data_IF_029778967474
#
_entry.id   IF_029778967474
#
_cell.length_a   1.000
_cell.length_b   1.000
_cell.length_c   1.000
_cell.angle_alpha   90.00
_cell.angle_beta   90.00
_cell.angle_gamma   90.00
#
_symmetry.space_group_name_H-M   'P 1'
#
loop_
_entity.id
_entity.type
_entity.pdbx_description
1 polymer ?
#
# COMPACT_ATOMS: atom_id res chain seq x y z
N UNK A 1 51.88 73.20 -13.81
CA UNK A 1 51.04 72.47 -14.25
C UNK A 1 51.11 70.90 -14.20
N UNK A 2 51.69 69.98 -13.44
CA UNK A 2 51.72 68.53 -13.00
C UNK A 2 51.14 67.93 -13.48
N UNK A 3 50.33 67.04 -14.38
CA UNK A 3 49.62 65.85 -15.26
C UNK A 3 49.70 64.49 -14.24
N UNK A 4 49.10 64.41 -13.56
CA UNK A 4 48.98 62.72 -13.05
C UNK A 4 48.87 61.60 -13.54
N UNK A 5 49.66 60.76 -14.11
CA UNK A 5 49.37 59.71 -14.90
C UNK A 5 48.69 58.91 -14.07
N UNK A 6 47.56 57.96 -14.26
CA UNK A 6 46.91 56.85 -13.35
C UNK A 6 46.96 55.41 -14.35
N UNK A 7 47.93 54.99 -13.02
CA UNK A 7 47.83 53.42 -14.01
C UNK A 7 46.75 53.00 -13.14
N UNK A 8 46.00 52.12 -14.59
CA UNK A 8 45.14 51.55 -13.81
C UNK A 8 45.43 49.78 -13.63
N UNK A 9 45.38 49.25 -12.59
CA UNK A 9 45.95 48.13 -12.48
C UNK A 9 44.22 47.37 -12.93
N UNK A 10 44.65 46.04 -13.54
CA UNK A 10 43.87 45.01 -14.14
C UNK A 10 43.74 43.46 -13.11
N UNK A 11 42.81 44.08 -12.19
CA UNK A 11 42.38 42.52 -11.78
C UNK A 11 42.15 41.69 -12.52
N UNK A 12 43.67 40.43 -12.92
CA UNK A 12 42.66 39.36 -12.83
C UNK A 12 41.45 38.74 -12.14
N UNK A 13 40.71 38.15 -12.61
CA UNK A 13 39.74 37.39 -11.33
C UNK A 13 39.44 36.26 -11.88
N UNK A 14 40.19 35.30 -11.25
CA UNK A 14 40.61 34.14 -11.61
C UNK A 14 39.02 33.16 -11.45
N UNK A 15 38.43 33.07 -12.65
CA UNK A 15 37.58 32.10 -12.62
C UNK A 15 37.27 30.63 -11.67
N UNK A 16 37.17 30.47 -10.64
CA UNK A 16 37.33 28.92 -10.73
C UNK A 16 36.18 28.48 -10.75
N UNK A 17 36.41 27.59 -11.23
CA UNK A 17 34.80 26.71 -12.20
C UNK A 17 34.67 26.08 -10.91
N UNK A 18 33.57 26.06 -10.67
CA UNK A 18 33.67 24.74 -9.42
C UNK A 18 33.71 23.12 -9.90
N UNK A 19 34.78 22.33 -9.07
CA UNK A 19 34.06 20.76 -9.83
C UNK A 19 32.75 20.12 -9.63
N UNK A 20 32.63 20.08 -10.77
CA UNK A 20 31.05 19.25 -11.22
C UNK A 20 30.84 17.99 -10.44
N UNK A 21 30.47 17.90 -8.98
CA UNK A 21 30.62 16.67 -7.99
C UNK A 21 30.36 15.81 -8.98
N UNK A 22 31.04 14.70 -8.86
CA UNK A 22 30.32 13.70 -9.79
C UNK A 22 29.86 12.52 -9.37
N UNK A 23 28.71 12.32 -10.10
CA UNK A 23 27.65 11.83 -9.78
C UNK A 23 28.13 10.21 -9.13
N UNK A 24 27.30 9.67 -8.03
CA UNK A 24 27.68 9.11 -7.28
C UNK A 24 28.21 7.52 -8.12
N UNK A 25 29.02 7.11 -7.70
CA UNK A 25 29.44 5.86 -8.50
C UNK A 25 28.37 4.72 -7.98
N UNK A 26 27.24 3.73 -8.91
CA UNK A 26 26.43 3.12 -8.53
C UNK A 26 27.41 1.99 -7.62
N UNK A 27 27.12 1.44 -6.29
CA UNK A 27 27.38 0.66 -5.51
C UNK A 27 25.98 -0.43 -5.13
N UNK A 28 26.21 -1.31 -5.83
CA UNK A 28 24.95 -2.21 -5.59
C UNK A 28 25.15 -3.08 -4.30
N UNK A 29 26.25 -3.21 -3.37
CA UNK A 29 26.65 -4.22 -2.24
C UNK A 29 26.11 -3.14 -1.25
N UNK A 30 26.30 -1.78 -1.38
CA UNK A 30 25.50 -0.49 -0.36
C UNK A 30 23.98 -0.44 -0.59
N UNK A 31 23.90 -0.89 -1.33
CA UNK A 31 21.94 -0.96 -1.54
C UNK A 31 21.92 -2.26 -1.13
N UNK A 32 22.59 -3.30 -1.64
CA UNK A 32 21.63 -4.63 -0.57
C UNK A 32 22.23 -4.38 1.03
N UNK A 33 23.09 -4.16 1.43
CA UNK A 33 23.18 -3.54 3.17
C UNK A 33 22.56 -3.01 3.30
N UNK A 34 21.93 -1.77 2.91
CA UNK A 34 20.32 -1.09 3.29
C UNK A 34 19.38 -1.65 3.37
N UNK A 35 19.16 -2.75 1.76
CA UNK A 35 17.53 -3.86 1.92
C UNK A 35 17.67 -5.07 2.71
N UNK A 36 18.93 -5.27 3.23
CA UNK A 36 19.13 -6.08 4.39
C UNK A 36 18.70 -5.63 5.96
N UNK A 37 18.94 -4.66 5.91
CA UNK A 37 19.36 -4.10 7.37
C UNK A 37 17.55 -3.66 7.27
N UNK A 38 17.05 -3.23 6.46
CA UNK A 38 15.80 -2.84 6.55
C UNK A 38 14.81 -3.99 6.83
N UNK A 39 14.86 -5.22 5.87
CA UNK A 39 14.34 -6.44 5.92
C UNK A 39 14.64 -7.28 7.50
N UNK A 40 15.70 -6.91 7.95
CA UNK A 40 16.03 -7.14 9.59
C UNK A 40 15.22 -7.21 10.55
N UNK A 41 15.26 -5.59 10.20
CA UNK A 41 14.39 -4.62 11.29
C UNK A 41 12.81 -4.60 11.11
N UNK A 42 12.10 -5.40 10.03
CA UNK A 42 10.52 -4.90 9.72
C UNK A 42 10.37 -6.08 9.23
N UNK A 43 10.93 -7.07 8.82
CA UNK A 43 10.05 -8.40 8.46
C UNK A 43 9.40 -9.21 9.36
N UNK A 44 8.09 -9.17 9.88
CA UNK A 44 7.24 -10.42 10.69
C UNK A 44 8.35 -11.25 11.21
N UNK A 45 8.79 -12.48 10.23
CA UNK A 45 9.52 -13.73 9.92
C UNK A 45 10.78 -13.27 10.03
N UNK A 46 11.60 -11.81 10.64
CA UNK A 46 12.87 -11.97 10.61
C UNK A 46 13.71 -12.96 11.51
N UNK A 47 13.16 -13.04 12.72
CA UNK A 47 13.48 -14.18 13.65
C UNK A 47 13.48 -15.50 12.91
N UNK A 48 13.22 -15.90 12.06
CA UNK A 48 12.82 -17.69 11.70
C UNK A 48 13.81 -17.19 10.06
N UNK A 49 14.63 -16.57 9.82
CA UNK A 49 15.64 -16.38 8.71
C UNK A 49 16.48 -16.73 8.57
N UNK A 50 17.30 -17.50 8.15
CA UNK A 50 19.04 -17.61 7.86
C UNK A 50 19.57 -16.71 7.17
N UNK A 51 19.97 -15.35 8.35
CA UNK A 51 20.50 -13.93 7.55
C UNK A 51 21.78 -14.87 6.81
N UNK A 52 22.88 -15.38 8.08
CA UNK A 52 24.22 -15.36 6.92
C UNK A 52 24.10 -15.86 5.79
N UNK A 53 23.18 -17.15 5.71
CA UNK A 53 22.68 -17.81 4.17
C UNK A 53 22.03 -16.63 3.33
N UNK A 54 21.33 -16.10 3.69
CA UNK A 54 20.76 -14.93 3.00
C UNK A 54 21.43 -13.93 2.13
N UNK A 55 21.83 -13.32 3.10
CA UNK A 55 23.49 -12.01 3.30
C UNK A 55 24.29 -12.57 2.25
N UNK A 56 24.82 -13.56 2.27
CA UNK A 56 25.47 -13.70 1.59
C UNK A 56 25.07 -14.09 -0.03
N UNK A 57 24.00 -15.56 -0.14
CA UNK A 57 23.47 -14.87 -1.69
C UNK A 57 23.08 -13.45 -2.20
N UNK A 58 22.51 -12.39 -1.41
CA UNK A 58 22.25 -11.32 -1.99
C UNK A 58 23.49 -10.52 -2.20
N UNK A 59 24.11 -10.54 -1.57
CA UNK A 59 25.66 -9.93 -1.63
C UNK A 59 25.94 -10.62 -2.92
N UNK A 60 26.32 -11.72 -3.34
CA UNK A 60 26.58 -12.24 -4.22
C UNK A 60 26.16 -12.28 -5.53
N UNK A 61 24.71 -11.77 -5.39
CA UNK A 61 24.30 -11.09 -6.62
C UNK A 61 24.38 -9.94 -7.04
N UNK A 62 24.22 -8.90 -5.97
CA UNK A 62 24.92 -7.62 -5.97
C UNK A 62 26.11 -6.91 -6.34
N UNK A 63 27.06 -7.95 -5.91
CA UNK A 63 28.09 -7.79 -6.49
C UNK A 63 28.68 -8.13 -7.91
N UNK A 64 27.27 -8.26 -9.05
CA UNK A 64 27.12 -9.09 -10.12
C UNK A 64 25.97 -7.37 -10.89
N UNK A 65 25.44 -6.74 -10.03
CA UNK A 65 24.69 -6.02 -10.60
C UNK A 65 25.59 -4.48 -11.22
N UNK A 66 24.88 -4.04 -12.20
CA UNK A 66 25.65 -3.00 -13.36
C UNK A 66 24.71 -1.44 -13.09
N UNK A 67 23.74 -1.97 -12.46
CA UNK A 67 22.78 -0.64 -12.35
C UNK A 67 21.80 -1.29 -11.01
N UNK A 68 20.85 0.29 -10.87
CA UNK A 68 19.56 -0.16 -9.89
C UNK A 68 18.42 -1.46 -10.42
N UNK A 69 19.14 -1.03 -12.13
CA UNK A 69 17.71 -2.15 -12.65
C UNK A 69 18.34 -3.17 -12.42
N UNK A 70 19.11 -3.89 -12.35
CA UNK A 70 20.20 -5.30 -11.93
C UNK A 70 19.55 -5.39 -10.71
N UNK A 71 19.99 -4.56 -9.72
CA UNK A 71 19.00 -4.87 -8.09
C UNK A 71 17.58 -4.95 -8.08
N UNK A 72 16.83 -5.08 -9.51
CA UNK A 72 15.81 -5.39 -8.88
C UNK A 72 15.48 -7.25 -8.81
N UNK A 73 16.52 -7.96 -9.19
CA UNK A 73 15.92 -9.46 -9.15
C UNK A 73 16.79 -9.79 -7.34
N UNK A 74 17.82 -8.87 -6.97
CA UNK A 74 18.65 -8.52 -6.13
C UNK A 74 17.33 -8.61 -4.56
N UNK A 75 17.16 -7.61 -5.10
CA UNK A 75 15.68 -7.02 -3.88
C UNK A 75 14.29 -8.26 -3.71
N UNK A 76 14.26 -8.87 -5.02
CA UNK A 76 12.92 -9.71 -5.13
C UNK A 76 13.81 -10.98 -4.33
N UNK A 77 14.98 -11.55 -4.40
CA UNK A 77 15.49 -12.57 -3.78
C UNK A 77 15.31 -12.42 -2.60
N UNK A 78 16.01 -11.34 -2.12
CA UNK A 78 15.88 -10.57 -0.79
C UNK A 78 14.43 -10.78 -0.21
N UNK A 79 13.54 -10.40 -0.65
CA UNK A 79 12.19 -10.47 -0.08
C UNK A 79 11.51 -12.10 -0.21
N UNK A 80 11.77 -13.13 -1.35
CA UNK A 80 11.88 -14.41 -1.44
C UNK A 80 12.44 -15.08 -0.04
N UNK A 81 13.65 -15.05 -0.09
CA UNK A 81 14.15 -15.31 1.34
C UNK A 81 13.51 -15.19 2.52
N UNK A 82 12.77 -13.91 2.72
CA UNK A 82 11.72 -13.95 3.91
C UNK A 82 10.83 -15.07 4.47
N UNK A 83 10.36 -15.78 2.98
CA UNK A 83 9.38 -17.10 3.39
C UNK A 83 8.02 -16.46 3.81
N UNK A 84 7.71 -15.52 3.87
CA UNK A 84 6.23 -14.91 4.11
C UNK A 84 5.24 -15.08 2.92
N UNK A 85 5.58 -15.06 2.15
CA UNK A 85 4.95 -15.05 0.38
C UNK A 85 4.09 -13.90 0.60
N UNK A 86 4.21 -12.54 1.10
CA UNK A 86 4.02 -11.43 0.74
C UNK A 86 4.84 -10.07 0.92
N UNK A 87 5.85 -10.57 0.98
CA UNK A 87 7.03 -9.06 0.62
C UNK A 87 7.29 -9.30 -0.53
N UNK A 88 7.19 -8.03 -2.00
CA UNK A 88 7.28 -8.31 -3.09
C UNK A 88 7.80 -6.63 -3.40
N UNK A 89 8.55 -6.55 -4.67
CA UNK A 89 9.26 -5.78 -4.91
C UNK A 89 8.04 -4.82 -6.19
N UNK A 90 7.66 -3.88 -5.58
CA UNK A 90 6.97 -3.04 -6.57
C UNK A 90 7.69 -1.62 -7.84
N UNK A 91 7.51 -1.86 -8.95
CA UNK A 91 7.76 -0.84 -9.53
C UNK A 91 7.25 -0.39 -10.51
N UNK A 92 7.42 0.79 -11.18
CA UNK A 92 6.56 1.08 -12.28
C UNK A 92 6.44 0.14 -13.41
N UNK A 93 5.57 0.42 -14.19
CA UNK A 93 5.53 -0.77 -15.85
C UNK A 93 6.71 -0.60 -16.26
N UNK A 94 6.86 0.38 -16.86
CA UNK A 94 8.07 0.95 -17.82
C UNK A 94 9.39 0.38 -17.51
N UNK A 95 10.05 0.47 -15.74
CA UNK A 95 10.84 -0.21 -15.40
C UNK A 95 11.00 -1.87 -15.28
N UNK A 96 9.44 -2.32 -15.17
CA UNK A 96 9.48 -3.66 -15.08
C UNK A 96 9.59 -4.18 -16.41
N UNK A 97 9.25 -3.45 -17.74
CA UNK A 97 9.78 -3.48 -18.96
C UNK A 97 10.44 -3.51 -19.58
N UNK A 98 11.81 -2.23 -18.80
CA UNK A 98 13.15 -2.45 -19.39
C UNK A 98 14.08 -3.55 -19.30
N UNK A 99 13.56 -3.95 -18.08
CA UNK A 99 13.79 -5.31 -17.11
C UNK A 99 14.12 -6.64 -17.86
N UNK A 100 12.32 -6.77 -18.26
CA UNK A 100 12.16 -7.89 -19.49
C UNK A 100 12.93 -8.00 -20.75
N UNK A 101 13.16 -6.55 -21.14
CA UNK A 101 13.62 -6.55 -22.21
C UNK A 101 14.86 -6.73 -22.22
N UNK A 102 15.78 -6.27 -20.98
CA UNK A 102 17.45 -6.07 -20.59
C UNK A 102 17.44 -8.28 -20.86
N UNK A 103 16.76 -8.83 -19.94
CA UNK A 103 16.94 -10.00 -19.31
C UNK A 103 16.43 -11.26 -19.70
N UNK A 104 15.18 -10.87 -20.96
CA UNK A 104 14.41 -11.69 -21.34
C UNK A 104 13.48 -12.67 -20.30
N UNK A 105 13.68 -12.02 -19.26
CA UNK A 105 12.49 -12.60 -18.20
C UNK A 105 12.38 -11.44 -17.50
N UNK A 106 11.34 -11.79 -16.19
CA UNK A 106 10.66 -10.85 -15.15
C UNK A 106 11.81 -10.85 -13.95
N UNK A 107 12.39 -9.63 -13.34
CA UNK A 107 12.86 -10.08 -11.94
C UNK A 107 12.55 -11.03 -10.88
N UNK A 108 10.91 -11.24 -10.71
CA UNK A 108 10.52 -11.98 -9.62
C UNK A 108 10.25 -13.50 -10.43
N UNK A 109 10.01 -13.85 -11.54
CA UNK A 109 10.42 -14.99 -11.89
C UNK A 109 10.46 -16.47 -11.25
N UNK A 110 11.52 -15.99 -10.35
CA UNK A 110 11.28 -17.10 -9.48
C UNK A 110 10.35 -17.37 -8.03
N UNK A 111 10.01 -16.30 -7.83
CA UNK A 111 8.93 -15.89 -6.78
C UNK A 111 8.01 -16.96 -7.07
N UNK A 112 7.51 -17.38 -5.57
CA UNK A 112 6.36 -18.38 -5.41
C UNK A 112 4.91 -17.35 -5.34
N UNK A 113 4.24 -17.78 -6.59
CA UNK A 113 3.21 -17.25 -7.37
C UNK A 113 2.05 -18.03 -6.84
N UNK A 114 1.16 -17.90 -5.57
CA UNK A 114 0.25 -18.26 -5.11
C UNK A 114 -1.04 -18.52 -6.39
N UNK A 115 -1.44 -19.41 -7.09
CA UNK A 115 -2.75 -19.11 -8.26
C UNK A 115 -4.01 -18.63 -7.52
N UNK A 116 -4.16 -17.91 -8.08
CA UNK A 116 -5.49 -17.19 -7.99
C UNK A 116 -6.37 -18.17 -8.25
N UNK A 117 -6.78 -18.44 -7.57
CA UNK A 117 -8.25 -19.70 -7.82
C UNK A 117 -9.78 -19.20 -7.64
N UNK A 118 -10.11 -17.91 -7.49
CA UNK A 118 -11.38 -17.03 -7.64
C UNK A 118 -11.72 -17.05 -9.30
N UNK A 119 -12.56 -17.45 -9.78
CA UNK A 119 -12.88 -17.14 -11.34
C UNK A 119 -13.49 -15.47 -10.94
N UNK A 120 -14.02 -15.26 -9.83
CA UNK A 120 -14.47 -13.49 -9.89
C UNK A 120 -12.97 -12.24 -9.57
N UNK A 121 -11.77 -12.94 -9.80
CA UNK A 121 -10.46 -12.54 -9.54
C UNK A 121 -10.96 -10.70 -10.55
N UNK A 122 -11.40 -10.83 -11.63
CA UNK A 122 -11.50 -10.28 -12.51
C UNK A 122 -12.71 -8.70 -12.41
N UNK A 123 -13.65 -9.45 -12.03
CA UNK A 123 -14.76 -8.48 -11.51
C UNK A 123 -13.89 -7.17 -10.79
N UNK A 124 -14.66 -6.01 -11.57
CA UNK A 124 -14.26 -4.33 -10.89
C UNK A 124 -15.56 -4.01 -10.65
N UNK A 125 -16.60 -4.02 -11.03
CA UNK A 125 -17.59 -3.59 -10.33
C UNK A 125 -18.29 -4.14 -9.04
N UNK A 126 -18.90 -2.96 -8.56
CA UNK A 126 -19.72 -3.08 -7.03
C UNK A 126 -20.84 -3.54 -7.69
N UNK A 127 -21.67 -4.68 -6.64
CA UNK A 127 -22.89 -4.90 -7.03
C UNK A 127 -24.12 -4.93 -5.97
N UNK A 128 -25.38 -4.55 -6.01
CA UNK A 128 -26.40 -4.85 -5.13
C UNK A 128 -27.42 -5.58 -5.32
N UNK A 129 -27.61 -6.65 -4.65
CA UNK A 129 -28.69 -7.35 -5.30
C UNK A 129 -29.43 -7.37 -4.14
N UNK A 130 -31.28 -7.68 -3.97
CA UNK A 130 -31.67 -8.08 -2.94
C UNK A 130 -31.84 -9.66 -2.96
N UNK A 131 -31.60 -10.22 -2.10
CA UNK A 131 -32.05 -11.45 -1.96
C UNK A 131 -33.33 -11.68 -0.99
N UNK A 132 -34.40 -12.25 -1.51
CA UNK A 132 -35.54 -12.81 -0.83
C UNK A 132 -35.53 -14.01 -0.26
N UNK A 133 -35.31 -14.08 1.30
CA UNK A 133 -35.83 -15.10 1.65
C UNK A 133 -37.10 -15.27 2.27
N UNK A 134 -38.09 -14.84 1.92
CA UNK A 134 -39.96 -15.10 2.48
C UNK A 134 -40.31 -14.15 2.09
N UNK A 135 -41.68 -13.81 2.29
CA UNK A 135 -42.70 -12.87 2.15
C UNK A 135 -42.49 -11.87 3.19
N UNK A 136 -41.35 -11.78 4.19
CA UNK A 136 -41.27 -10.57 5.25
C UNK A 136 -40.04 -10.74 5.52
N UNK A 137 -39.05 -10.97 4.36
CA UNK A 137 -37.85 -11.21 4.93
C UNK A 137 -36.94 -10.90 3.36
N UNK A 138 -36.14 -10.06 3.43
CA UNK A 138 -35.12 -10.05 2.47
C UNK A 138 -33.81 -9.21 3.01
N UNK A 139 -32.79 -9.93 2.68
CA UNK A 139 -31.12 -9.43 2.55
C UNK A 139 -30.84 -8.76 1.21
N UNK A 140 -29.51 -8.10 1.68
CA UNK A 140 -29.16 -7.84 0.91
C UNK A 140 -27.56 -8.48 0.43
N UNK A 141 -26.94 -8.80 -1.20
CA UNK A 141 -25.56 -9.31 -1.21
C UNK A 141 -24.98 -8.01 -1.79
N UNK A 142 -24.17 -7.43 -1.28
CA UNK A 142 -22.76 -6.53 -1.29
C UNK A 142 -21.72 -7.27 -1.94
N UNK A 143 -21.15 -6.88 -3.35
CA UNK A 143 -20.11 -7.08 -3.76
C UNK A 143 -19.04 -5.92 -3.62
N UNK A 144 -18.15 -6.57 -3.23
CA UNK A 144 -16.61 -5.54 -2.55
C UNK A 144 -15.75 -5.66 -3.81
N UNK A 145 -15.33 -5.81 -4.97
CA UNK A 145 -14.02 -5.75 -5.23
C UNK A 145 -12.72 -5.21 -4.99
N UNK A 146 -12.13 -5.71 -5.72
CA UNK A 146 -10.74 -5.19 -5.64
C UNK A 146 -10.37 -3.38 -5.63
N UNK A 147 -9.70 -2.56 -5.12
CA UNK A 147 -9.64 -1.40 -5.38
C UNK A 147 -8.07 -1.08 -5.34
N UNK A 148 -7.53 -0.56 -5.64
CA UNK A 148 -6.26 0.24 -6.18
C UNK A 148 -6.09 1.96 -6.17
N UNK A 149 -4.72 2.21 -5.64
CA UNK A 149 -4.62 3.95 -5.72
C UNK A 149 -5.42 4.39 -4.73
N UNK A 150 -5.46 5.41 -5.13
CA UNK A 150 -6.38 6.33 -3.96
C UNK A 150 -7.17 7.81 -5.08
N UNK A 151 -7.60 8.84 -4.74
CA UNK A 151 -8.16 9.96 -5.06
C UNK A 151 -9.68 9.87 -5.53
N UNK A 152 -9.82 10.25 -6.36
CA UNK A 152 -11.80 10.35 -6.49
C UNK A 152 -11.85 8.81 -6.93
N UNK A 153 -11.56 8.09 -7.54
CA UNK A 153 -11.89 6.65 -7.52
C UNK A 153 -11.94 5.67 -6.47
N UNK A 154 -11.37 6.26 -5.29
CA UNK A 154 -11.09 5.16 -4.18
C UNK A 154 -12.48 6.04 -3.20
N UNK A 155 -12.23 7.38 -3.71
CA UNK A 155 -13.87 7.65 -2.90
C UNK A 155 -15.18 7.42 -3.19
N UNK A 156 -15.26 7.19 -4.44
CA UNK A 156 -16.59 6.54 -5.52
C UNK A 156 -16.56 5.37 -4.85
N UNK A 157 -15.85 4.41 -4.62
CA UNK A 157 -16.25 3.13 -4.47
C UNK A 157 -16.26 3.31 -2.79
N UNK A 158 -15.75 4.39 -1.65
CA UNK A 158 -16.36 4.21 -0.91
C UNK A 158 -17.65 4.51 -0.31
N UNK A 159 -18.33 5.62 -1.11
CA UNK A 159 -19.09 6.50 -1.09
C UNK A 159 -20.64 5.22 -1.87
N UNK A 160 -20.11 4.43 -2.79
CA UNK A 160 -21.12 3.64 -3.73
C UNK A 160 -21.47 2.76 -2.50
N UNK A 161 -20.14 1.84 -1.47
CA UNK A 161 -20.97 0.74 -0.82
C UNK A 161 -21.60 1.29 0.62
N UNK A 162 -20.99 2.44 1.23
CA UNK A 162 -22.03 3.36 2.11
C UNK A 162 -23.13 3.10 1.80
N UNK A 163 -23.53 4.00 0.44
CA UNK A 163 -25.11 4.37 -0.07
C UNK A 163 -25.56 3.04 0.27
N UNK A 164 -25.41 2.18 -0.67
CA UNK A 164 -25.92 0.97 -1.04
C UNK A 164 -26.58 0.61 0.16
N UNK A 165 -25.57 0.32 1.34
CA UNK A 165 -25.59 -0.46 2.76
C UNK A 165 -26.97 0.54 3.43
N UNK A 166 -26.87 2.09 3.55
CA UNK A 166 -27.46 2.92 3.95
C UNK A 166 -29.14 2.92 3.35
N UNK A 167 -29.14 2.82 1.89
CA UNK A 167 -30.29 2.43 1.21
C UNK A 167 -31.14 0.97 1.95
N UNK A 168 -30.25 0.03 1.81
CA UNK A 168 -30.84 -1.35 2.15
C UNK A 168 -31.37 -1.10 3.90
N UNK A 169 -30.16 -0.30 5.15
CA UNK A 169 -30.92 -0.75 6.19
C UNK A 169 -32.24 -0.43 6.37
N UNK A 170 -32.98 -0.21 5.90
CA UNK A 170 -34.62 0.05 6.47
C UNK A 170 -35.18 -1.18 6.05
N UNK A 171 -34.75 -1.99 5.17
CA UNK A 171 -35.84 -2.82 4.46
C UNK A 171 -35.06 -4.21 5.00
N UNK A 172 -33.55 -4.62 4.70
CA UNK A 172 -32.77 -5.37 4.95
C UNK A 172 -32.84 -5.75 6.11
N UNK A 173 -33.45 -6.97 6.25
CA UNK A 173 -32.94 -8.28 7.44
C UNK A 173 -31.58 -9.00 7.66
N UNK A 174 -30.56 -8.62 6.75
CA UNK A 174 -29.33 -9.54 6.65
C UNK A 174 -28.59 -8.84 5.70
N UNK A 175 -26.68 -8.96 5.87
CA UNK A 175 -26.16 -8.63 4.55
C UNK A 175 -25.66 -10.18 4.23
N UNK A 176 -25.09 -10.01 2.62
CA UNK A 176 -23.83 -11.17 2.40
C UNK A 176 -22.80 -10.17 1.82
N UNK A 177 -22.08 -10.50 2.33
CA UNK A 177 -20.51 -9.57 1.72
C UNK A 177 -19.58 -10.81 1.03
N UNK A 178 -19.68 -10.26 -0.63
CA UNK A 178 -19.00 -11.02 -1.51
C UNK A 178 -17.80 -10.45 -1.87
N UNK A 179 -16.93 -11.04 -1.20
CA UNK A 179 -15.50 -10.59 -1.33
C UNK A 179 -14.63 -11.53 -2.48
N UNK A 180 -15.22 -12.60 -2.98
CA UNK A 180 -14.79 -13.62 -4.00
C UNK A 180 -13.61 -12.76 -4.86
N UNK A 181 -14.34 -11.97 -5.09
CA UNK A 181 -12.86 -11.23 -6.42
C UNK A 181 -12.13 -10.25 -5.40
N UNK A 182 -11.90 -9.69 -4.46
CA UNK A 182 -11.09 -9.09 -4.07
C UNK A 182 -10.05 -9.51 -3.39
N UNK A 183 -8.65 -9.17 -4.17
CA UNK A 183 -7.44 -9.36 -3.73
C UNK A 183 -6.95 -8.63 -2.71
N UNK A 184 -7.87 -7.74 -1.83
CA UNK A 184 -7.13 -6.39 -1.82
C UNK A 184 -6.66 -5.04 -2.57
N UNK A 185 -5.56 -4.64 -2.23
CA UNK A 185 -5.51 -3.16 -2.82
C UNK A 185 -5.32 -2.12 -1.94
N UNK A 186 -5.81 -1.11 -1.93
CA UNK A 186 -6.36 0.22 -0.57
C UNK A 186 -7.09 -0.24 0.10
N UNK A 187 -6.82 -0.51 1.14
CA UNK A 187 -7.86 -1.00 2.55
C UNK A 187 -8.72 0.10 2.99
N UNK A 188 -8.44 1.50 2.84
CA UNK A 188 -9.22 2.87 3.13
C UNK A 188 -10.63 2.78 2.69
N UNK A 189 -10.27 2.83 0.98
CA UNK A 189 -12.07 2.69 1.02
C UNK A 189 -13.03 1.89 1.16
N UNK A 190 -12.36 0.32 1.64
CA UNK A 190 -13.20 -0.45 2.16
C UNK A 190 -13.48 -0.53 2.94
N UNK A 191 -12.62 -0.08 3.74
CA UNK A 191 -13.20 0.50 5.34
C UNK A 191 -14.40 1.20 5.37
N UNK A 192 -13.44 2.34 4.70
CA UNK A 192 -15.13 3.78 4.78
C UNK A 192 -16.47 3.35 4.34
N UNK A 193 -16.44 2.24 3.10
CA UNK A 193 -17.43 1.70 2.63
C UNK A 193 -18.15 0.97 3.31
N UNK A 194 -17.53 0.33 4.04
CA UNK A 194 -18.39 -0.56 4.57
C UNK A 194 -18.47 -0.36 5.87
N UNK A 195 -18.50 0.76 6.81
CA UNK A 195 -18.26 1.30 8.20
C UNK A 195 -19.97 0.98 8.83
N UNK A 196 -21.42 0.87 7.63
CA UNK A 196 -22.19 0.64 8.39
C UNK A 196 -22.40 -0.68 9.05
N UNK A 197 -21.68 -1.59 8.34
CA UNK A 197 -21.46 -2.86 9.01
C UNK A 197 -20.56 -3.15 10.06
N UNK A 198 -19.73 -2.35 9.79
CA UNK A 198 -18.32 -2.68 10.87
C UNK A 198 -18.55 -1.78 12.49
N UNK A 199 -19.79 -0.71 12.23
CA UNK A 199 -19.61 0.00 13.64
C UNK A 199 -18.92 1.10 13.85
N UNK A 200 -19.03 1.91 14.77
CA UNK A 200 -18.19 2.85 15.50
C UNK A 200 -17.42 1.97 16.41
N UNK A 201 -16.33 2.14 16.54
CA UNK A 201 -15.10 1.61 17.39
C UNK A 201 -14.38 0.76 16.63
N UNK A 202 -14.66 -0.11 15.39
CA UNK A 202 -14.08 -1.25 14.76
C UNK A 202 -12.29 -0.36 14.80
N UNK A 203 -11.49 -1.38 14.96
CA UNK A 203 -9.95 -0.84 15.46
C UNK A 203 -9.57 -1.69 14.75
N UNK A 204 -8.81 -1.76 13.59
CA UNK A 204 -7.43 -2.92 12.47
C UNK A 204 -5.93 -2.29 13.65
N UNK A 205 -5.90 -3.43 14.39
CA UNK A 205 -4.85 -3.73 14.73
C UNK A 205 -3.41 -4.33 13.75
N UNK A 206 -1.94 -3.95 13.65
CA UNK A 206 -0.90 -4.64 13.65
C UNK A 206 -0.40 -5.26 14.81
N UNK A 207 0.77 -6.29 14.48
CA UNK A 207 1.87 -6.35 15.21
C UNK A 207 3.30 -7.01 14.77
N UNK A 208 4.14 -6.41 15.10
CA UNK A 208 5.26 -6.50 14.38
C UNK A 208 6.04 -7.53 14.67
N UNK A 209 7.19 -7.95 14.38
CA UNK A 209 8.06 -9.01 14.67
C UNK A 209 8.27 -9.10 16.48
N UNK A 210 8.28 -7.67 17.33
CA UNK A 210 8.82 -7.84 18.51
C UNK A 210 7.42 -8.26 19.53
N UNK A 211 6.40 -8.44 18.84
CA UNK A 211 5.12 -8.57 19.45
C UNK A 211 4.30 -7.39 19.65
N UNK A 212 5.29 -6.03 19.67
CA UNK A 212 4.37 -4.79 19.70
C UNK A 212 3.07 -4.45 18.88
N UNK A 213 1.85 -4.25 19.49
CA UNK A 213 0.84 -4.23 18.61
C UNK A 213 0.75 -2.52 18.62
N UNK A 214 0.20 -2.37 17.60
CA UNK A 214 -0.39 -0.94 17.04
C UNK A 214 -1.66 -0.90 16.68
N UNK A 215 -2.63 0.10 17.01
CA UNK A 215 -4.06 0.58 16.34
C UNK A 215 -3.80 1.13 15.31
N UNK A 216 -3.64 1.20 13.80
CA UNK A 216 -3.99 1.66 12.28
C UNK A 216 -4.92 2.33 12.14
N UNK A 217 -5.75 2.24 12.55
CA UNK A 217 -7.01 2.62 12.03
C UNK A 217 -8.47 2.42 13.06
N UNK A 218 -9.16 3.64 13.24
CA UNK A 218 -10.48 3.43 13.42
C UNK A 218 -11.60 4.21 12.85
N UNK A 219 -12.53 3.13 13.21
CA UNK A 219 -14.12 3.44 12.66
C UNK A 219 -14.79 4.78 13.78
N UNK A 220 -14.71 5.77 13.15
CA UNK A 220 -15.61 6.99 13.65
C UNK A 220 -16.87 7.84 13.44
N UNK A 221 -17.70 7.21 13.52
CA UNK A 221 -18.84 7.93 12.99
C UNK A 221 -18.93 7.62 11.62
N UNK A 222 -18.69 6.72 10.90
CA UNK A 222 -18.76 5.94 9.46
C UNK A 222 -17.41 6.39 8.68
N UNK A 223 -16.75 6.99 9.57
CA UNK A 223 -15.42 7.37 8.85
C UNK A 223 -14.17 6.69 9.37
N UNK A 224 -13.53 6.39 8.63
CA UNK A 224 -11.70 5.95 8.25
C UNK A 224 -11.19 6.97 9.32
N UNK A 225 -10.47 6.88 10.12
CA UNK A 225 -9.67 7.56 10.98
C UNK A 225 -8.23 6.51 11.09
N UNK A 226 -7.16 6.93 10.09
CA UNK A 226 -5.84 6.74 10.49
C UNK A 226 -5.54 7.03 11.88
N UNK A 227 -5.12 6.02 12.53
CA UNK A 227 -4.16 6.31 13.98
C UNK A 227 -2.30 6.72 12.94
N UNK A 228 -2.18 8.38 13.40
CA UNK A 228 -1.04 8.76 12.81
C UNK A 228 0.40 7.64 13.77
N UNK A 229 0.53 7.06 12.64
CA UNK A 229 2.05 5.87 12.91
C UNK A 229 3.25 6.72 12.13
N UNK A 230 4.62 6.08 12.54
CA UNK A 230 6.04 6.88 12.57
C UNK A 230 5.85 7.67 11.10
N UNK A 231 4.98 7.27 10.11
CA UNK A 231 5.30 7.35 8.64
C UNK A 231 3.72 8.50 8.28
N UNK A 232 4.23 9.86 7.88
CA UNK A 232 3.19 10.67 7.51
C UNK A 232 2.04 10.70 6.58
N UNK A 233 1.03 10.30 7.31
CA UNK A 233 -0.08 9.88 6.75
C UNK A 233 -0.89 10.83 5.95
N UNK A 234 -1.10 10.35 4.74
CA UNK A 234 -2.11 11.47 4.08
C UNK A 234 -3.28 11.99 4.55
N UNK A 235 -3.68 12.68 5.21
CA UNK A 235 -4.62 13.57 5.87
C UNK A 235 -6.49 13.21 5.22
N UNK A 236 -7.01 12.15 6.14
CA UNK A 236 -8.21 11.84 5.89
C UNK A 236 -9.21 13.35 6.10
N UNK A 237 -9.64 13.34 4.91
CA UNK A 237 -10.12 15.00 4.44
C UNK A 237 -12.16 13.59 4.48
N UNK A 238 -12.79 14.29 5.33
CA UNK A 238 -14.32 14.17 5.48
C UNK A 238 -14.97 14.38 3.74
N UNK A 239 -15.33 13.70 3.47
CA UNK A 239 -16.52 13.96 2.12
C UNK A 239 -17.74 14.80 2.82
N UNK A 240 -17.49 16.48 2.51
CA UNK A 240 -18.46 16.94 3.09
C UNK A 240 -19.97 16.33 3.11
N UNK A 241 -20.66 16.67 3.71
CA UNK A 241 -22.26 16.81 3.53
C UNK A 241 -22.86 15.14 3.74
N UNK A 242 -22.37 14.42 4.87
CA UNK A 242 -22.59 13.05 5.50
C UNK A 242 -23.44 13.48 6.39
N UNK A 243 -25.33 12.50 6.24
CA UNK A 243 -25.52 12.06 7.60
C UNK A 243 -24.72 11.27 8.47
N UNK A 244 -24.67 11.54 10.20
CA UNK A 244 -24.63 10.75 10.72
C UNK A 244 -25.31 9.61 10.43
N UNK A 245 -24.93 8.18 10.56
CA UNK A 245 -25.14 6.70 10.57
C UNK A 245 -25.88 6.76 11.85
N UNK A 246 -27.48 5.99 11.95
CA UNK A 246 -28.38 6.13 13.26
C UNK A 246 -27.42 4.86 13.86
N UNK A 247 -27.33 5.33 14.88
CA UNK A 247 -26.21 4.05 16.23
C UNK A 247 -27.21 2.94 16.09
N UNK A 248 -26.54 1.51 15.83
CA UNK A 248 -27.50 0.37 15.72
C UNK A 248 -28.18 0.24 17.01
N UNK A 249 -27.92 1.11 18.25
CA UNK A 249 -28.86 0.97 19.12
C UNK A 249 -30.39 1.01 19.10
N UNK A 250 -30.45 1.86 17.44
CA UNK A 250 -32.06 2.33 17.77
C UNK A 250 -32.61 1.11 16.69
N UNK A 251 -31.87 -0.18 16.25
CA UNK A 251 -32.03 -1.09 16.22
C UNK A 251 -33.13 -1.97 16.79
N UNK A 252 -34.90 -1.94 16.44
CA UNK A 252 -35.79 -2.77 17.39
C UNK A 252 -35.50 -4.45 16.92
N UNK A 253 -34.39 -4.96 16.47
CA UNK A 253 -33.83 -6.38 16.58
C UNK A 253 -32.36 -6.44 16.49
N UNK A 254 -32.21 -5.98 17.50
CA UNK A 254 -30.64 -6.72 18.28
C UNK A 254 -31.21 -7.60 18.91
N UNK A 255 -30.02 -8.89 18.93
CA UNK A 255 -30.73 -10.07 19.93
C UNK A 255 -29.65 -9.90 21.48
N UNK A 256 -30.48 -9.99 22.20
CA UNK A 256 -29.85 -9.80 23.52
C UNK A 256 -29.12 -11.03 23.20
N UNK A 257 -27.88 -10.87 23.75
CA UNK A 257 -26.80 -11.46 24.15
C UNK A 257 -26.47 -11.45 25.24
#
# INVERSE_FOLDING_TARGET
>A
MIRKAALAAMAMLALTVPAAAQAPVFDGRALADQAIATARREAYRSGKVDWPALEAKVHAAAGQARDELDMLAVYAQLLEGLGDGHSFVQVPDDRRKAYLARHGREFDATAAHYPQTSAFIMRRDQAFQRLKLGPRAEATILVAPKVFGGGAGAKAYANGLYRALADAAPTSCGYVLDLRGNVGGNLWPMLTGLSPLLGDGFASGEEDASGARSVYANLKSGAAVIAAGPRPAPSARRPMGWPAPTPASSNPMAPTW
#
